data_IF_224814156653
#
_entry.id   IF_224814156653
#
_cell.length_a   1.000
_cell.length_b   1.000
_cell.length_c   1.000
_cell.angle_alpha   90.00
_cell.angle_beta   90.00
_cell.angle_gamma   90.00
#
_symmetry.space_group_name_H-M   'P 1'
#
loop_
_entity.id
_entity.type
_entity.pdbx_description
1 polymer ?
#
# COMPACT_ATOMS: atom_id res chain seq x y z
N UNK A 1 -24.52 -24.94 -18.91
CA UNK A 1 -23.95 -24.04 -18.55
C UNK A 1 -22.25 -24.48 -18.16
N UNK A 2 -21.76 -24.15 -18.79
CA UNK A 2 -20.42 -24.44 -18.76
C UNK A 2 -19.62 -23.70 -17.89
N UNK A 3 -19.29 -23.79 -16.29
CA UNK A 3 -19.02 -23.00 -15.55
C UNK A 3 -17.41 -22.61 -15.99
N UNK A 4 -16.57 -21.67 -16.80
CA UNK A 4 -15.85 -21.26 -16.88
C UNK A 4 -15.11 -21.17 -15.64
N UNK A 5 -13.71 -22.00 -15.54
CA UNK A 5 -12.94 -22.27 -14.05
C UNK A 5 -12.64 -20.55 -14.70
N UNK A 6 -12.94 -19.56 -12.93
CA UNK A 6 -12.68 -18.10 -12.64
C UNK A 6 -11.33 -17.82 -12.01
N UNK A 7 -10.62 -19.47 -11.99
CA UNK A 7 -9.42 -19.85 -11.35
C UNK A 7 -8.12 -18.58 -11.50
N UNK A 8 -7.47 -17.91 -11.12
CA UNK A 8 -6.20 -17.17 -12.32
C UNK A 8 -5.57 -17.94 -11.68
N UNK A 9 -5.10 -18.41 -13.03
CA UNK A 9 -3.60 -19.37 -12.92
C UNK A 9 -2.35 -19.28 -12.15
N UNK A 10 -1.94 -19.62 -11.41
CA UNK A 10 -0.80 -19.01 -10.43
C UNK A 10 0.79 -18.92 -11.39
N UNK A 11 1.54 -18.10 -11.68
CA UNK A 11 2.55 -17.73 -12.54
C UNK A 11 3.80 -18.51 -11.83
N UNK A 12 4.66 -18.54 -12.81
CA UNK A 12 5.92 -19.16 -12.32
C UNK A 12 6.61 -18.55 -11.46
N UNK A 13 6.52 -17.26 -11.09
CA UNK A 13 7.42 -15.97 -10.34
C UNK A 13 6.36 -15.71 -9.07
N UNK A 14 5.57 -16.50 -8.79
CA UNK A 14 4.52 -16.36 -7.29
C UNK A 14 5.14 -17.22 -6.85
N UNK A 15 5.97 -18.19 -6.75
CA UNK A 15 6.60 -18.70 -5.91
C UNK A 15 8.02 -18.41 -5.12
N UNK A 16 8.74 -17.40 -5.92
CA UNK A 16 9.93 -16.47 -5.52
C UNK A 16 9.70 -15.46 -5.14
N UNK A 17 8.04 -14.55 -5.50
CA UNK A 17 7.59 -13.51 -4.45
C UNK A 17 7.00 -13.70 -3.25
N UNK A 18 6.11 -14.61 -3.01
CA UNK A 18 5.85 -15.18 -1.74
C UNK A 18 6.23 -16.45 -1.40
N UNK A 19 7.06 -16.90 -1.57
CA UNK A 19 7.69 -18.51 -1.18
C UNK A 19 6.61 -19.24 -0.43
N UNK A 20 6.55 -19.82 0.93
CA UNK A 20 5.40 -20.63 1.78
C UNK A 20 4.41 -19.38 1.76
N UNK A 21 4.57 -18.48 1.50
CA UNK A 21 2.76 -17.70 1.37
C UNK A 21 1.91 -17.94 -0.46
N UNK A 22 2.64 -18.76 -0.85
CA UNK A 22 2.19 -18.90 -2.62
C UNK A 22 1.07 -19.01 -2.67
N UNK A 23 0.53 -20.04 -1.37
CA UNK A 23 -1.35 -20.24 -1.59
C UNK A 23 -2.11 -19.92 -1.39
N UNK A 24 -2.01 -19.09 -0.27
CA UNK A 24 -2.60 -17.76 0.39
C UNK A 24 -2.54 -16.58 -0.62
N UNK A 25 -1.71 -16.07 -1.30
CA UNK A 25 -1.43 -15.31 -2.76
C UNK A 25 -2.60 -16.10 -3.49
N UNK A 26 -2.39 -17.17 -4.05
CA UNK A 26 -3.60 -17.72 -4.65
C UNK A 26 -5.46 -17.28 -4.30
N UNK A 27 -5.52 -17.99 -3.11
CA UNK A 27 -6.93 -18.03 -3.02
C UNK A 27 -6.83 -16.71 -2.83
N UNK A 28 -5.92 -15.51 -2.57
CA UNK A 28 -6.69 -13.88 -2.30
C UNK A 28 -6.96 -13.72 -3.99
N UNK A 29 -5.86 -14.22 -4.95
CA UNK A 29 -5.81 -13.86 -6.48
C UNK A 29 -7.96 -14.23 -6.78
N UNK A 30 -8.08 -15.48 -6.61
CA UNK A 30 -9.57 -16.01 -6.40
C UNK A 30 -10.46 -15.38 -5.42
N UNK A 31 -10.43 -14.73 -4.38
CA UNK A 31 -11.35 -13.92 -4.01
C UNK A 31 -11.40 -12.54 -4.64
N UNK A 32 -10.16 -12.29 -5.37
CA UNK A 32 -10.54 -10.50 -6.08
C UNK A 32 -10.99 -11.41 -7.29
N UNK A 33 -11.02 -12.06 -7.89
CA UNK A 33 -11.63 -12.62 -9.36
C UNK A 33 -13.18 -13.00 -8.95
N UNK A 34 -13.40 -13.69 -7.70
CA UNK A 34 -14.74 -13.99 -7.65
C UNK A 34 -15.51 -12.73 -6.51
N UNK A 35 -15.67 -12.62 -5.34
CA UNK A 35 -16.39 -11.86 -4.33
C UNK A 35 -15.78 -10.12 -4.66
N UNK A 36 -14.55 -10.63 -5.48
CA UNK A 36 -14.50 -8.95 -5.48
C UNK A 36 -14.68 -8.42 -6.93
N UNK A 37 -15.11 -9.02 -7.46
CA UNK A 37 -15.73 -8.81 -9.09
C UNK A 37 -16.90 -8.01 -8.42
N UNK A 38 -17.98 -9.32 -8.11
CA UNK A 38 -19.39 -9.05 -7.19
C UNK A 38 -19.20 -7.31 -6.62
N UNK A 39 -18.32 -7.22 -5.67
CA UNK A 39 -18.61 -6.29 -4.90
C UNK A 39 -17.57 -4.87 -5.74
N UNK A 40 -17.27 -5.08 -7.10
CA UNK A 40 -16.94 -4.07 -7.65
C UNK A 40 -15.31 -3.52 -6.77
N UNK A 41 -14.97 -4.25 -6.17
CA UNK A 41 -13.09 -3.93 -5.70
C UNK A 41 -12.55 -4.21 -7.25
N UNK A 42 -12.65 -5.33 -7.86
CA UNK A 42 -11.63 -5.17 -9.52
C UNK A 42 -12.79 -5.33 -9.87
N UNK A 43 -12.53 -4.73 -11.28
CA UNK A 43 -13.36 -4.48 -12.77
C UNK A 43 -13.11 -6.31 -13.46
N UNK A 44 -13.70 -6.63 -14.28
CA UNK A 44 -14.16 -8.07 -14.60
C UNK A 44 -13.11 -8.13 -15.53
N UNK A 45 -12.53 -6.82 -16.55
CA UNK A 45 -11.51 -7.18 -17.61
C UNK A 45 -9.92 -7.33 -16.72
N UNK A 46 -10.09 -7.20 -15.30
CA UNK A 46 -8.47 -6.66 -14.58
C UNK A 46 -8.64 -8.29 -14.48
N UNK A 47 -9.69 -8.78 -14.19
CA UNK A 47 -9.22 -10.69 -13.95
C UNK A 47 -8.23 -11.61 -14.50
N UNK A 48 -8.07 -11.03 -15.61
CA UNK A 48 -6.84 -11.96 -16.43
C UNK A 48 -5.47 -11.52 -16.56
N UNK A 49 -5.51 -10.16 -15.25
CA UNK A 49 -4.07 -9.59 -15.35
C UNK A 49 -4.00 -9.13 -13.66
N UNK A 50 -4.55 -9.98 -12.73
CA UNK A 50 -4.68 -10.22 -11.38
C UNK A 50 -3.28 -10.53 -10.88
N UNK A 51 -2.61 -11.52 -11.52
CA UNK A 51 -1.16 -11.91 -11.09
C UNK A 51 -0.32 -10.85 -11.24
N UNK A 52 0.01 -10.96 -12.82
CA UNK A 52 0.99 -9.56 -13.11
C UNK A 52 0.76 -7.92 -12.86
N UNK A 53 -0.48 -7.47 -12.82
CA UNK A 53 -1.03 -6.21 -12.58
C UNK A 53 -1.13 -5.93 -11.57
N UNK A 54 -1.85 -6.91 -10.25
CA UNK A 54 -2.14 -6.37 -9.09
C UNK A 54 -1.00 -6.85 -7.98
N UNK A 55 -1.02 -8.62 -8.23
CA UNK A 55 -0.55 -9.18 -6.62
C UNK A 55 0.82 -9.05 -6.84
N UNK A 56 1.81 -9.32 -8.25
CA UNK A 56 3.15 -8.92 -8.43
C UNK A 56 3.20 -7.81 -8.45
N UNK A 57 2.92 -7.10 -9.32
CA UNK A 57 2.84 -5.72 -8.88
C UNK A 57 2.83 -4.89 -7.63
N UNK A 58 1.91 -5.26 -6.47
CA UNK A 58 1.72 -4.86 -5.49
C UNK A 58 3.06 -5.34 -4.55
N UNK A 59 3.40 -6.24 -4.77
CA UNK A 59 4.44 -7.21 -3.67
C UNK A 59 6.06 -6.46 -4.12
N UNK A 60 5.99 -6.10 -4.96
CA UNK A 60 7.19 -5.68 -5.87
C UNK A 60 8.19 -4.42 -4.75
N UNK A 61 7.31 -3.84 -4.65
CA UNK A 61 8.00 -2.72 -3.15
C UNK A 61 8.41 -3.11 -1.79
N UNK A 62 7.69 -4.76 -1.79
CA UNK A 62 8.91 -5.55 -0.43
C UNK A 62 10.37 -5.28 -0.43
N UNK A 63 11.12 -5.26 -1.72
CA UNK A 63 12.40 -4.61 -1.02
C UNK A 63 12.96 -3.24 -0.90
N UNK A 64 11.85 -2.69 -0.74
CA UNK A 64 11.75 -1.13 -0.17
C UNK A 64 11.25 -0.62 1.29
N UNK A 65 10.88 -1.69 1.83
CA UNK A 65 10.40 -1.81 3.21
C UNK A 65 11.06 -2.26 4.08
N UNK A 66 12.03 -1.71 5.35
CA UNK A 66 12.55 -2.21 5.96
C UNK A 66 11.63 -3.54 6.94
N UNK A 67 13.02 -4.06 7.58
CA UNK A 67 12.56 -5.56 8.26
C UNK A 67 11.48 -4.88 9.31
N UNK A 68 11.11 -5.75 9.79
CA UNK A 68 9.93 -5.75 11.05
C UNK A 68 9.21 -4.32 10.81
N UNK A 69 9.23 -3.45 9.88
CA UNK A 69 8.57 -2.38 9.76
C UNK A 69 6.90 -2.17 10.33
N UNK A 70 6.40 -0.99 10.50
CA UNK A 70 4.91 -0.71 10.60
C UNK A 70 4.53 0.21 9.64
N UNK A 71 3.62 -0.55 8.67
CA UNK A 71 3.27 0.12 7.42
C UNK A 71 1.55 -0.03 7.58
N UNK A 72 1.25 1.56 6.96
CA UNK A 72 0.00 1.79 7.07
C UNK A 72 -0.56 1.46 5.06
N UNK A 73 -1.21 0.91 4.32
CA UNK A 73 -1.79 1.36 3.41
C UNK A 73 -2.92 2.04 3.43
N UNK A 74 -2.56 3.32 2.42
CA UNK A 74 -3.47 4.19 2.87
C UNK A 74 -4.45 3.93 1.67
N UNK A 75 -6.25 3.81 1.58
CA UNK A 75 -7.03 3.80 0.64
C UNK A 75 -6.98 2.43 0.30
N UNK A 76 -6.44 1.34 1.23
CA UNK A 76 -6.41 0.09 0.63
C UNK A 76 -7.13 -0.60 -0.15
N UNK A 77 -8.50 -0.01 -0.50
CA UNK A 77 -9.75 -0.82 -1.75
C UNK A 77 -9.88 -1.80 -1.78
N UNK A 78 -9.11 -2.72 -2.92
CA UNK A 78 -9.44 -3.89 -2.94
C UNK A 78 -8.24 -4.89 -1.98
N UNK A 79 -7.29 -4.20 -0.71
CA UNK A 79 -6.08 -4.71 -0.15
C UNK A 79 -4.77 -4.50 -1.28
N UNK A 80 -4.85 -3.69 -1.82
CA UNK A 80 -3.77 -3.38 -2.89
C UNK A 80 -2.39 -2.03 -2.50
N UNK A 81 -1.85 -2.06 -2.35
CA UNK A 81 -0.45 -3.24 -2.26
C UNK A 81 -0.66 -3.82 -0.92
N UNK A 82 -1.50 -3.45 0.16
CA UNK A 82 -1.18 -3.98 1.18
C UNK A 82 -1.11 -5.38 1.64
N UNK A 83 -2.25 -6.31 1.18
CA UNK A 83 -2.02 -7.60 1.29
C UNK A 83 -1.07 -8.23 0.68
N UNK A 84 -0.83 -7.90 -0.77
CA UNK A 84 0.27 -8.79 -1.41
C UNK A 84 1.96 -8.59 -0.85
N UNK A 85 1.92 -7.16 -0.25
CA UNK A 85 3.39 -6.86 1.04
C UNK A 85 2.91 -7.85 1.86
N UNK A 86 1.81 -7.50 2.65
CA UNK A 86 2.00 -9.03 3.61
C UNK A 86 2.00 -9.63 3.60
N UNK A 87 1.90 -10.55 2.70
CA UNK A 87 2.25 -11.86 1.84
C UNK A 87 3.51 -12.29 1.88
N UNK A 88 4.07 -11.68 0.97
CA UNK A 88 5.36 -11.34 0.85
C UNK A 88 6.35 -11.06 1.79
N UNK A 89 5.73 -10.46 2.71
CA UNK A 89 7.00 -9.96 3.73
C UNK A 89 6.01 -10.56 5.56
N UNK A 90 5.64 -11.67 5.85
CA UNK A 90 5.25 -12.20 7.09
C UNK A 90 5.62 -10.95 8.31
N UNK A 91 6.97 -10.74 8.21
CA UNK A 91 7.69 -10.00 9.59
C UNK A 91 7.13 -8.85 9.80
N UNK A 92 6.09 -8.21 8.64
CA UNK A 92 5.49 -6.57 9.04
C UNK A 92 4.62 -6.62 9.49
N UNK A 93 3.87 -5.80 10.10
CA UNK A 93 2.92 -5.05 10.76
C UNK A 93 1.97 -4.26 10.02
N UNK A 94 1.00 -4.70 9.11
CA UNK A 94 0.50 -3.88 8.04
C UNK A 94 -1.18 -3.66 8.58
N UNK A 95 -1.05 -1.99 8.82
CA UNK A 95 -3.13 -1.76 8.41
C UNK A 95 -3.32 -1.34 7.23
N UNK A 96 -4.71 -1.48 6.86
CA UNK A 96 -5.16 -1.34 5.92
C UNK A 96 -6.31 -0.27 5.99
N UNK A 97 -5.75 0.98 5.70
CA UNK A 97 -6.86 2.05 6.35
C UNK A 97 -8.03 2.16 4.51
N UNK A 98 -8.98 2.09 5.25
CA UNK A 98 -9.94 2.10 4.21
C UNK A 98 -11.48 2.93 4.90
N UNK A 99 -11.77 4.13 3.69
CA UNK A 99 -13.01 4.95 4.57
C UNK A 99 -14.33 4.32 4.19
N UNK A 100 -14.44 3.10 3.41
CA UNK A 100 -15.70 2.90 2.62
C UNK A 100 -15.93 1.89 3.14
N UNK A 101 -17.23 1.45 4.14
CA UNK A 101 -17.60 0.13 5.19
C UNK A 101 -17.33 -1.01 4.48
N UNK A 102 -18.14 -0.83 2.88
CA UNK A 102 -18.11 -2.10 2.02
C UNK A 102 -16.80 -2.66 1.99
N UNK A 103 -16.00 -1.72 1.63
CA UNK A 103 -14.35 -2.25 1.30
C UNK A 103 -14.04 -2.84 2.55
N UNK A 104 -13.84 -2.53 3.58
CA UNK A 104 -13.55 -2.25 4.99
C UNK A 104 -14.29 -3.70 5.20
N UNK A 105 -14.97 -4.57 4.88
CA UNK A 105 -15.80 -5.66 5.17
C UNK A 105 -15.15 -6.55 4.01
N UNK A 106 -15.11 -6.34 2.93
CA UNK A 106 -14.41 -7.34 2.22
C UNK A 106 -12.86 -7.62 2.58
N UNK A 107 -12.13 -6.69 2.91
CA UNK A 107 -10.68 -6.16 3.85
C UNK A 107 -10.68 -7.27 4.57
N UNK A 108 -11.84 -7.01 5.69
CA UNK A 108 -11.45 -8.05 6.95
C UNK A 108 -12.39 -9.61 6.83
N UNK A 109 -12.87 -9.82 5.56
CA UNK A 109 -12.78 -11.03 5.02
C UNK A 109 -11.60 -11.74 4.83
N UNK A 110 -11.48 -10.83 3.63
CA UNK A 110 -9.74 -11.69 3.01
C UNK A 110 -9.13 -12.01 4.95
N UNK A 111 -8.40 -10.26 5.05
CA UNK A 111 -7.63 -11.00 6.22
C UNK A 111 -7.71 -12.19 6.83
N UNK A 112 -9.16 -12.53 7.60
CA UNK A 112 -9.17 -13.97 8.29
C UNK A 112 -9.05 -15.00 7.29
N UNK A 113 -9.56 -15.04 6.00
CA UNK A 113 -9.34 -16.13 5.55
C UNK A 113 -8.46 -16.75 5.40
N UNK A 114 -7.20 -15.40 5.04
CA UNK A 114 -5.83 -15.40 4.14
C UNK A 114 -5.22 -15.85 5.61
N UNK A 115 -5.85 -16.14 7.16
CA UNK A 115 -4.66 -15.78 8.08
C UNK A 115 -3.62 -15.05 8.96
N UNK A 116 -3.76 -14.02 8.00
CA UNK A 116 -3.32 -12.55 8.02
C UNK A 116 -3.02 -12.50 9.68
N UNK A 117 -2.61 -12.66 10.94
CA UNK A 117 -2.65 -12.50 11.80
C UNK A 117 -1.95 -10.92 12.07
N UNK A 118 -0.65 -10.24 11.85
CA UNK A 118 -0.10 -8.79 11.82
C UNK A 118 -0.74 -7.85 10.83
N UNK A 119 -2.07 -8.39 10.59
CA UNK A 119 -2.44 -7.90 9.45
C UNK A 119 -4.26 -6.84 10.26
N UNK A 120 -4.16 -5.48 10.56
CA UNK A 120 -5.33 -4.71 10.84
C UNK A 120 -5.62 -4.43 9.80
N UNK A 121 -7.39 -4.15 9.54
CA UNK A 121 -8.44 -3.33 9.06
C UNK A 121 -8.96 -2.54 10.02
N UNK A 122 -8.74 -1.20 9.44
CA UNK A 122 -8.99 0.19 10.04
C UNK A 122 -9.61 0.81 9.17
N UNK A 123 -11.22 1.38 9.46
CA UNK A 123 -12.15 2.30 8.96
C UNK A 123 -12.02 3.49 9.16
N UNK A 124 -11.24 4.99 7.80
CA UNK A 124 -11.37 5.99 8.51
C UNK A 124 -10.27 6.71 7.56
N UNK A 125 -10.12 8.12 7.59
CA UNK A 125 -9.96 8.26 6.28
C UNK A 125 -8.18 9.04 6.75
N UNK A 126 -6.88 8.74 6.05
CA UNK A 126 -5.75 9.45 6.98
C UNK A 126 -5.45 11.01 7.05
N UNK A 127 -6.53 11.53 6.59
CA UNK A 127 -6.66 13.30 6.62
C UNK A 127 -7.25 13.62 8.39
N UNK A 128 -8.14 12.68 8.83
CA UNK A 128 -8.69 12.91 10.14
C UNK A 128 -8.07 12.77 11.61
N UNK A 129 -7.90 13.13 12.01
CA UNK A 129 -7.39 13.85 13.48
C UNK A 129 -7.24 12.81 14.58
N UNK A 130 -8.62 11.50 14.53
CA UNK A 130 -8.17 10.29 15.47
C UNK A 130 -7.51 9.63 14.46
N UNK A 131 -7.86 9.44 13.89
CA UNK A 131 -6.62 8.41 12.51
C UNK A 131 -5.10 8.64 12.80
N UNK A 132 -4.73 9.93 12.69
CA UNK A 132 -3.60 10.47 13.06
C UNK A 132 -3.15 10.16 13.57
N UNK A 133 -3.79 10.22 14.95
CA UNK A 133 -3.29 10.05 16.88
C UNK A 133 -2.83 8.42 16.87
N UNK A 134 -3.95 7.50 15.63
CA UNK A 134 -3.97 6.47 16.57
C UNK A 134 -2.87 5.50 15.59
N UNK A 135 -2.75 5.69 14.29
CA UNK A 135 -1.77 5.43 13.27
C UNK A 135 0.01 5.93 12.99
N UNK A 136 -0.22 7.16 14.07
CA UNK A 136 1.18 7.72 13.51
C UNK A 136 2.57 7.27 13.90
N UNK A 137 3.31 7.50 13.57
CA UNK A 137 4.79 6.41 13.73
C UNK A 137 4.72 5.77 13.30
N UNK A 138 4.40 5.51 11.82
CA UNK A 138 4.75 4.04 10.58
C UNK A 138 5.97 4.73 10.37
N UNK A 139 6.57 3.35 10.20
CA UNK A 139 8.06 3.61 9.20
C UNK A 139 7.67 3.72 7.77
N UNK A 140 6.80 3.03 7.00
CA UNK A 140 6.56 3.38 5.89
C UNK A 140 4.64 3.23 5.99
N UNK A 141 4.51 4.53 4.74
CA UNK A 141 2.89 4.17 4.35
C UNK A 141 3.15 3.82 2.91
N UNK A 142 1.70 3.19 2.34
CA UNK A 142 1.60 3.02 1.32
C UNK A 142 0.61 3.38 0.37
N UNK A 143 0.28 3.48 -0.84
CA UNK A 143 -0.60 4.12 -1.18
C UNK A 143 -0.80 3.72 -2.96
N UNK A 144 -1.72 3.28 -3.06
CA UNK A 144 -1.61 3.17 -4.89
C UNK A 144 -3.05 3.30 -5.52
N UNK A 145 -2.77 4.43 -6.55
CA UNK A 145 -4.21 4.70 -7.29
C UNK A 145 -5.02 5.93 -6.61
N UNK A 146 -4.71 6.42 -5.40
CA UNK A 146 -5.59 7.59 -4.52
C UNK A 146 -5.69 8.56 -4.65
N UNK A 147 -4.61 8.98 -5.27
CA UNK A 147 -4.79 10.84 -5.46
C UNK A 147 -3.73 10.96 -6.38
N UNK A 148 -3.38 13.01 -6.74
CA UNK A 148 -2.64 13.26 -6.96
C UNK A 148 -1.67 13.45 -5.67
N UNK A 149 -0.51 13.56 -6.17
CA UNK A 149 0.89 12.98 -5.19
C UNK A 149 1.08 14.30 -4.24
N UNK A 150 0.62 15.52 -4.40
CA UNK A 150 0.83 16.97 -3.43
C UNK A 150 -0.44 16.55 -2.52
N UNK A 151 -1.88 16.20 -2.67
CA UNK A 151 -2.96 15.66 -1.76
C UNK A 151 -2.03 14.36 -0.93
N UNK A 152 -1.70 13.30 -1.85
CA UNK A 152 -1.39 11.89 -0.68
C UNK A 152 -0.27 12.49 -0.18
N UNK A 153 0.67 13.15 -0.70
CA UNK A 153 1.63 13.44 0.79
C UNK A 153 1.13 14.25 1.82
N UNK A 154 -0.17 15.08 1.55
CA UNK A 154 -0.79 16.03 2.30
C UNK A 154 -1.44 15.01 3.73
N UNK A 155 -1.65 13.87 3.06
CA UNK A 155 -2.38 13.10 3.61
C UNK A 155 -1.61 12.09 4.07
N UNK A 156 -0.75 11.36 3.69
CA UNK A 156 0.54 10.34 4.35
C UNK A 156 1.52 11.12 5.22
N UNK A 157 2.14 11.87 4.94
CA UNK A 157 3.23 12.42 5.86
C UNK A 157 3.69 12.44 6.75
N UNK A 158 1.62 12.51 7.68
CA UNK A 158 1.70 13.17 9.11
C UNK A 158 1.71 11.60 9.83
N UNK A 159 1.46 10.21 9.15
CA UNK A 159 1.15 8.95 9.97
C UNK A 159 2.49 8.55 9.85
N UNK A 160 3.34 9.27 9.10
CA UNK A 160 5.19 8.42 9.38
C UNK A 160 5.69 9.27 9.94
N UNK A 161 6.63 8.17 10.93
CA UNK A 161 7.70 9.22 11.99
C UNK A 161 8.93 9.83 10.68
N UNK A 162 9.35 10.56 11.83
CA UNK A 162 10.64 11.73 11.03
C UNK A 162 11.29 10.56 10.54
N UNK A 163 11.64 10.67 9.01
CA UNK A 163 12.91 9.70 8.13
C UNK A 163 11.98 8.62 7.50
N UNK A 164 10.69 8.11 8.36
CA UNK A 164 9.58 7.16 7.75
C UNK A 164 9.54 7.49 6.10
N UNK A 165 9.01 6.30 5.32
CA UNK A 165 8.61 6.32 3.98
C UNK A 165 7.84 6.45 3.33
N UNK A 166 6.99 7.26 2.37
CA UNK A 166 5.65 7.27 2.00
C UNK A 166 6.34 6.82 0.10
N UNK A 167 5.28 5.06 0.16
CA UNK A 167 5.66 4.40 -1.08
C UNK A 167 4.14 4.75 -1.98
N UNK A 168 4.53 5.81 -2.87
CA UNK A 168 3.54 5.97 -3.57
C UNK A 168 3.48 5.10 -5.24
N UNK A 169 2.73 4.23 -5.00
CA UNK A 169 2.57 3.21 -6.63
C UNK A 169 2.31 3.87 -7.61
N UNK A 170 2.93 4.02 -8.56
CA UNK A 170 2.50 5.30 -9.90
C UNK A 170 2.66 4.33 -11.00
N UNK A 171 1.92 4.97 -12.37
CA UNK A 171 2.32 4.35 -13.61
C UNK A 171 3.43 4.76 -14.22
N UNK A 172 3.90 5.05 -15.66
CA UNK A 172 4.43 5.69 -16.35
C UNK A 172 5.06 6.99 -16.27
N UNK A 173 3.93 7.71 -16.30
CA UNK A 173 3.56 9.24 -15.91
C UNK A 173 4.62 9.95 -14.31
N UNK A 174 4.55 8.99 -13.24
CA UNK A 174 5.13 9.19 -12.03
C UNK A 174 6.35 10.48 -11.95
N UNK A 175 7.19 10.60 -12.81
CA UNK A 175 8.29 11.03 -13.31
C UNK A 175 7.95 12.88 -13.35
N UNK A 176 6.75 12.82 -14.54
CA UNK A 176 5.92 14.30 -14.52
C UNK A 176 5.31 14.25 -13.46
N UNK A 177 4.45 13.58 -13.32
CA UNK A 177 3.90 13.96 -12.00
C UNK A 177 4.81 14.81 -10.94
N UNK A 178 6.17 14.18 -10.11
CA UNK A 178 6.52 14.66 -9.36
C UNK A 178 7.08 15.90 -9.78
N UNK A 179 7.75 15.99 -10.99
CA UNK A 179 8.22 17.27 -11.41
C UNK A 179 7.04 18.55 -11.27
N UNK A 180 5.93 18.05 -11.60
CA UNK A 180 4.88 18.97 -11.73
C UNK A 180 4.16 19.48 -10.49
N UNK A 181 4.68 18.67 -9.63
CA UNK A 181 4.30 18.52 -7.97
C UNK A 181 5.14 19.91 -7.30
N UNK A 182 6.35 20.04 -7.37
CA UNK A 182 7.10 20.50 -6.95
C UNK A 182 7.38 20.52 -5.40
N UNK A 183 7.76 21.68 -4.73
CA UNK A 183 7.96 21.07 -3.22
C UNK A 183 6.65 20.62 -2.23
N UNK A 184 7.26 19.22 -1.75
CA UNK A 184 6.08 18.58 -0.92
C UNK A 184 6.54 19.40 0.48
N UNK A 185 5.47 19.65 1.70
CA UNK A 185 5.23 20.25 2.30
C UNK A 185 5.68 19.13 3.34
N UNK A 186 6.78 19.09 4.22
CA UNK A 186 7.19 17.79 5.06
C UNK A 186 8.26 16.98 4.91
N UNK A 187 8.15 17.04 3.59
CA UNK A 187 8.81 16.01 2.72
C UNK A 187 10.54 16.48 3.11
N UNK A 188 11.60 15.69 3.46
CA UNK A 188 12.96 16.02 3.19
C UNK A 188 13.51 15.79 2.00
N UNK A 189 13.06 14.90 1.29
CA UNK A 189 13.40 14.33 -0.39
C UNK A 189 12.38 13.47 -0.97
N UNK A 190 12.58 13.73 -2.60
CA UNK A 190 11.21 12.55 -2.97
C UNK A 190 12.28 11.96 -4.14
N UNK A 191 11.90 10.99 -4.81
CA UNK A 191 12.64 10.47 -6.02
C UNK A 191 11.37 9.39 -6.52
N UNK A 192 11.76 9.38 -7.75
CA UNK A 192 11.06 7.88 -8.65
C UNK A 192 12.61 6.73 -8.98
N UNK A 193 11.81 5.35 -8.15
CA UNK A 193 12.37 4.51 -8.21
C UNK A 193 11.81 3.27 -9.48
N UNK A 194 12.15 2.39 -10.01
CA UNK A 194 11.92 1.03 -9.91
C UNK A 194 11.96 0.62 -8.80
N UNK A 195 11.10 -0.65 -8.85
CA UNK A 195 11.24 -1.75 -7.62
C UNK A 195 10.41 -3.24 -7.98
N UNK A 196 11.31 -4.64 -7.49
CA UNK A 196 10.72 -5.76 -7.87
C UNK A 196 11.21 -6.09 -9.42
N UNK A 197 11.16 -7.47 -9.38
CA UNK A 197 10.96 -7.93 -10.94
C UNK A 197 9.87 -8.92 -10.93
N UNK A 198 8.48 -8.36 -11.76
CA UNK A 198 8.90 -7.47 -12.76
C UNK A 198 8.86 -6.12 -12.08
N UNK A 199 9.39 -5.25 -12.34
CA UNK A 199 9.35 -3.33 -12.16
C UNK A 199 8.33 -2.67 -11.81
N UNK A 200 7.76 -2.26 -10.41
CA UNK A 200 6.92 -1.61 -10.26
C UNK A 200 7.50 -0.12 -10.18
N UNK A 201 6.71 1.07 -10.72
CA UNK A 201 6.99 2.47 -10.63
C UNK A 201 6.71 3.23 -9.41
N UNK A 202 7.43 3.51 -8.51
CA UNK A 202 7.21 4.38 -7.23
C UNK A 202 7.44 5.29 -6.92
N UNK A 203 6.95 6.10 -6.55
CA UNK A 203 7.52 7.88 -5.76
C UNK A 203 7.59 7.35 -4.59
N UNK A 204 9.19 7.33 -4.33
CA UNK A 204 9.50 7.20 -2.59
C UNK A 204 9.80 9.01 -2.32
N UNK A 205 9.26 9.28 -0.88
CA UNK A 205 8.83 10.25 -0.66
C UNK A 205 9.40 10.37 1.26
N UNK A 206 10.77 10.79 1.77
CA UNK A 206 10.76 10.66 3.30
C UNK A 206 10.45 11.65 3.71
N UNK A 207 9.80 11.47 4.59
CA UNK A 207 9.63 12.11 5.69
C UNK A 207 11.22 13.30 6.22
N UNK A 208 10.89 14.71 6.26
CA UNK A 208 11.28 15.30 6.83
C UNK A 208 11.18 14.97 8.53
N UNK A 209 12.87 15.52 9.02
CA UNK A 209 13.05 15.52 10.96
C UNK A 209 12.09 17.05 11.39
N UNK A 210 11.16 16.87 11.70
CA UNK A 210 11.26 18.95 12.38
C UNK A 210 12.39 19.00 13.33
N UNK A 211 13.60 19.74 12.60
CA UNK A 211 14.11 20.69 13.18
C UNK A 211 13.62 21.48 14.47
N UNK A 212 13.65 21.14 15.58
CA UNK A 212 13.39 22.02 16.84
C UNK A 212 13.44 23.46 16.33
N UNK A 213 13.18 24.06 16.01
CA UNK A 213 13.34 25.80 16.14
C UNK A 213 13.97 25.85 17.60
N UNK A 214 15.03 26.14 18.19
CA UNK A 214 15.42 26.93 18.82
C UNK A 214 14.94 27.78 19.15
N UNK A 215 13.59 28.05 20.19
CA UNK A 215 13.30 29.14 20.71
C UNK A 215 14.35 29.70 21.50
N UNK A 216 15.15 30.74 20.22
CA UNK A 216 15.47 32.39 20.89
C UNK A 216 14.87 32.39 22.09
N UNK A 217 16.06 31.90 23.17
CA UNK A 217 15.85 32.99 24.72
C UNK A 217 16.13 34.59 24.15
N UNK A 218 15.20 35.37 24.46
CA UNK A 218 15.35 37.11 24.58
C UNK A 218 15.57 36.75 26.18
N UNK A 219 17.09 37.02 26.41
CA UNK A 219 17.72 37.41 27.65
C UNK A 219 17.57 38.92 27.94
N UNK A 220 16.58 39.00 28.84
CA UNK A 220 16.68 40.70 29.86
C UNK A 220 17.73 40.69 29.96
#
# INVERSE_FOLDING_TARGET
MSTVDTDPAVPAEAGSVFGPAVDAAAEYARLLATEGTVRGMIGPREVPRLWERHLLNSAAIASLVPVGARVVDVGSGAGLPGIPLALARPDLTVTLLEPLARRVAFLTGCVRRLGLERVTVVRGRAEEGPIRRQLGGADVVTARAVAPLDKLAGWCLPLLRPGGLLLAMKGSTAAAELAATGPLPGAADALVTQAGDPPATVIVVTRGTVRATARGGRAR
#
